data_IF_610301457557
#
_entry.id   IF_610301457557
#
_cell.length_a   1.000
_cell.length_b   1.000
_cell.length_c   1.000
_cell.angle_alpha   90.00
_cell.angle_beta   90.00
_cell.angle_gamma   90.00
#
_symmetry.space_group_name_H-M   'P 1'
#
loop_
_entity.id
_entity.type
_entity.pdbx_description
1 polymer ?
#
# COMPACT_ATOMS: atom_id res chain seq x y z
N UNK A 1 -29.09 34.08 12.74
CA UNK A 1 -28.37 33.39 11.64
C UNK A 1 -29.01 31.90 11.86
N UNK A 2 -29.32 31.55 10.51
CA UNK A 2 -29.59 29.91 10.43
C UNK A 2 -28.35 29.28 9.80
N UNK A 3 -28.04 28.58 10.90
CA UNK A 3 -26.77 27.43 10.22
C UNK A 3 -26.96 26.11 9.65
N UNK A 4 -26.36 25.89 8.54
CA UNK A 4 -26.89 24.80 7.50
C UNK A 4 -25.58 24.12 7.56
N UNK A 5 -25.45 22.88 7.44
CA UNK A 5 -24.57 22.01 6.09
C UNK A 5 -25.02 21.21 5.85
N UNK A 6 -24.25 20.76 4.22
CA UNK A 6 -24.77 20.20 3.54
C UNK A 6 -23.24 19.52 2.90
N UNK A 7 -23.54 18.02 3.23
CA UNK A 7 -22.72 17.32 2.95
C UNK A 7 -22.77 16.48 1.46
N UNK A 8 -22.00 16.50 0.73
CA UNK A 8 -21.89 16.03 -0.81
C UNK A 8 -21.10 14.81 -1.23
N UNK A 9 -21.38 13.84 -2.04
CA UNK A 9 -20.52 12.81 -2.52
C UNK A 9 -20.22 13.28 -4.16
N UNK A 10 -18.89 13.42 -4.59
CA UNK A 10 -18.56 13.63 -5.93
C UNK A 10 -17.87 12.55 -6.29
N UNK A 11 -18.33 12.11 -7.73
CA UNK A 11 -17.84 10.85 -8.49
C UNK A 11 -16.40 10.38 -7.90
N UNK A 12 -15.49 9.42 -7.73
CA UNK A 12 -14.29 9.34 -7.65
C UNK A 12 -13.71 9.16 -8.72
N UNK A 13 -14.09 9.23 -9.37
CA UNK A 13 -13.54 8.49 -11.25
C UNK A 13 -13.04 9.79 -11.95
N UNK A 14 -13.52 11.34 -11.18
CA UNK A 14 -12.83 12.50 -12.16
C UNK A 14 -11.58 12.63 -11.41
N UNK A 15 -10.73 13.58 -11.62
CA UNK A 15 -9.37 14.17 -11.61
C UNK A 15 -9.30 15.12 -10.39
N UNK A 16 -8.69 14.35 -9.40
CA UNK A 16 -8.25 15.60 -8.27
C UNK A 16 -8.49 17.03 -8.09
N UNK A 17 -8.41 17.50 -9.53
CA UNK A 17 -7.54 19.24 -9.63
C UNK A 17 -9.81 19.21 -10.37
N UNK A 18 -10.42 18.29 -10.94
CA UNK A 18 -11.99 18.28 -11.32
C UNK A 18 -12.62 18.47 -9.78
N UNK A 19 -12.45 17.98 -8.88
CA UNK A 19 -12.97 17.33 -7.32
C UNK A 19 -12.87 18.63 -7.07
N UNK A 20 -11.79 19.12 -6.89
CA UNK A 20 -11.37 20.43 -5.75
C UNK A 20 -12.09 21.87 -6.42
N UNK A 21 -12.26 21.69 -7.99
CA UNK A 21 -12.65 22.53 -8.70
C UNK A 21 -13.85 22.70 -8.66
N UNK A 22 -14.95 21.19 -8.78
CA UNK A 22 -16.21 21.13 -8.29
C UNK A 22 -16.60 21.93 -6.87
N UNK A 23 -15.97 21.17 -5.69
CA UNK A 23 -15.62 21.74 -4.34
C UNK A 23 -15.63 23.41 -4.45
N UNK A 24 -14.74 23.90 -4.77
CA UNK A 24 -14.44 25.58 -5.24
C UNK A 24 -15.78 26.28 -5.33
N UNK A 25 -16.49 25.58 -6.69
CA UNK A 25 -17.60 26.76 -7.51
C UNK A 25 -18.66 26.35 -6.25
N UNK A 26 -19.25 25.31 -5.60
CA UNK A 26 -20.03 25.11 -4.93
C UNK A 26 -19.89 26.41 -3.55
N UNK A 27 -18.89 26.59 -3.11
CA UNK A 27 -18.13 27.71 -1.99
C UNK A 27 -18.19 29.26 -2.45
N UNK A 28 -18.10 29.41 -3.44
CA UNK A 28 -17.57 30.63 -4.74
C UNK A 28 -19.69 30.70 -4.35
N UNK A 29 -20.59 29.94 -4.63
CA UNK A 29 -21.95 30.12 -5.12
C UNK A 29 -22.50 30.15 -3.99
N UNK A 30 -21.97 30.07 -2.70
CA UNK A 30 -22.85 29.89 -1.81
C UNK A 30 -22.47 31.63 -0.80
N UNK A 31 -20.98 31.94 -1.30
CA UNK A 31 -20.63 33.38 -1.01
C UNK A 31 -21.29 34.11 -2.01
N UNK A 32 -21.09 33.87 -2.96
CA UNK A 32 -22.02 35.36 -3.85
C UNK A 32 -24.02 35.03 -3.68
N UNK A 33 -24.07 34.28 -3.29
CA UNK A 33 -25.74 34.12 -2.97
C UNK A 33 -25.91 34.54 -1.31
N UNK A 34 -25.08 35.26 -0.87
CA UNK A 34 -24.52 36.25 0.29
C UNK A 34 -24.55 35.44 1.69
N UNK A 35 -24.36 33.74 1.98
CA UNK A 35 -23.78 33.15 2.83
C UNK A 35 -22.54 33.23 3.25
N UNK A 36 -22.22 33.50 4.77
CA UNK A 36 -21.04 32.93 5.30
C UNK A 36 -20.46 31.71 5.33
N UNK A 37 -19.55 31.22 5.00
CA UNK A 37 -18.85 30.21 5.34
C UNK A 37 -18.32 29.74 6.54
N UNK A 38 -18.73 29.02 7.02
CA UNK A 38 -18.28 28.87 8.50
C UNK A 38 -16.88 27.73 8.33
N UNK A 39 -17.31 26.31 7.28
CA UNK A 39 -16.00 25.38 7.57
C UNK A 39 -16.26 24.96 6.33
N UNK A 40 -15.22 24.50 5.67
CA UNK A 40 -15.36 23.22 4.66
C UNK A 40 -14.46 22.25 4.96
N UNK A 41 -15.29 20.81 5.20
CA UNK A 41 -14.52 19.81 5.56
C UNK A 41 -14.17 18.72 4.02
N UNK A 42 -12.81 18.51 3.91
CA UNK A 42 -12.49 17.87 2.82
C UNK A 42 -12.39 16.38 3.49
N UNK A 43 -13.10 15.26 3.41
CA UNK A 43 -13.01 14.19 3.98
C UNK A 43 -12.72 12.85 2.77
N UNK A 44 -12.35 13.98 1.93
CA UNK A 44 -11.48 12.76 1.14
C UNK A 44 -12.43 11.65 0.77
N UNK A 45 -11.80 10.35 -0.21
CA UNK A 45 -12.39 9.34 -0.84
C UNK A 45 -12.87 8.33 0.52
N UNK A 46 -14.33 7.80 0.37
CA UNK A 46 -14.47 6.44 1.64
C UNK A 46 -14.94 5.58 0.51
N UNK A 47 -14.88 4.62 1.19
CA UNK A 47 -16.20 3.15 0.70
C UNK A 47 -17.19 3.35 1.34
N UNK A 48 -18.25 3.20 0.42
CA UNK A 48 -19.42 3.45 0.44
C UNK A 48 -20.31 1.98 0.86
N UNK A 49 -21.12 2.05 1.89
CA UNK A 49 -21.92 0.61 2.54
C UNK A 49 -22.57 -0.05 1.31
N UNK A 50 -23.34 0.46 0.19
CA UNK A 50 -23.58 -0.05 -1.08
C UNK A 50 -23.20 0.99 -2.69
N UNK A 51 -23.33 0.17 -3.28
CA UNK A 51 -23.29 1.44 -4.56
C UNK A 51 -24.14 2.26 -4.94
N UNK A 52 -23.53 3.56 -5.55
CA UNK A 52 -24.59 4.66 -5.54
C UNK A 52 -24.02 5.20 -6.98
N UNK A 53 -25.20 4.53 -8.21
CA UNK A 53 -24.90 4.85 -9.52
C UNK A 53 -23.40 4.01 -10.21
N UNK A 54 -23.48 2.52 -9.77
CA UNK A 54 -22.77 1.46 -9.67
C UNK A 54 -21.18 1.82 -9.10
N UNK A 55 -20.94 3.30 -8.52
CA UNK A 55 -19.69 3.07 -7.75
C UNK A 55 -19.68 2.99 -6.05
N UNK A 56 -18.75 1.93 -5.42
CA UNK A 56 -18.31 1.69 -4.56
C UNK A 56 -17.89 2.30 -3.27
N UNK A 57 -16.75 3.11 -4.30
CA UNK A 57 -16.12 4.63 -3.29
C UNK A 57 -17.15 6.06 -3.95
N UNK A 58 -16.81 6.74 -3.18
CA UNK A 58 -17.18 8.63 -3.27
C UNK A 58 -16.25 9.28 -2.36
N UNK A 59 -16.33 10.77 -2.83
CA UNK A 59 -15.43 11.48 -2.13
C UNK A 59 -16.31 12.60 -1.49
N UNK A 60 -16.20 12.78 -0.50
CA UNK A 60 -16.61 13.58 0.67
C UNK A 60 -16.45 14.64 1.08
N UNK A 61 -17.24 15.57 0.57
CA UNK A 61 -17.43 16.95 1.04
C UNK A 61 -17.96 17.39 2.06
N UNK A 62 -18.16 18.54 3.00
CA UNK A 62 -19.03 19.08 3.85
C UNK A 62 -18.71 20.74 4.09
N UNK A 63 -19.72 21.01 3.66
CA UNK A 63 -19.78 22.87 3.87
C UNK A 63 -20.59 23.06 4.61
N UNK A 64 -19.85 24.11 5.79
CA UNK A 64 -21.17 24.37 7.06
C UNK A 64 -20.76 25.63 6.44
N UNK A 65 -22.43 26.39 6.44
CA UNK A 65 -22.86 27.85 6.48
C UNK A 65 -23.48 28.95 7.12
N UNK A 66 -23.61 29.89 6.97
CA UNK A 66 -24.70 30.48 7.44
C UNK A 66 -25.21 31.36 6.62
N UNK A 67 -26.74 31.51 6.96
CA UNK A 67 -27.48 32.30 5.75
C UNK A 67 -28.43 33.34 7.24
N UNK A 68 -29.14 34.08 6.35
CA UNK A 68 -30.53 35.02 7.03
C UNK A 68 -31.89 34.34 6.87
N UNK A 69 -32.66 34.11 5.74
CA UNK A 69 -33.57 33.66 5.51
C UNK A 69 -33.61 31.89 4.77
N UNK A 70 -32.64 32.01 4.77
CA UNK A 70 -32.80 30.35 4.39
C UNK A 70 -33.10 30.15 2.98
N UNK A 71 -33.89 31.19 1.99
CA UNK A 71 -33.86 30.78 0.67
C UNK A 71 -33.10 30.29 -0.63
N UNK A 72 -31.75 30.46 0.23
CA UNK A 72 -30.74 30.09 -0.78
C UNK A 72 -30.48 28.50 -1.32
N UNK A 73 -31.12 27.69 -0.37
CA UNK A 73 -31.70 25.87 -0.43
C UNK A 73 -32.20 25.43 -1.38
N UNK A 74 -32.98 26.00 -2.11
CA UNK A 74 -33.78 25.22 -3.20
C UNK A 74 -33.04 25.39 -4.30
N UNK A 75 -32.49 26.48 -4.39
CA UNK A 75 -31.65 26.90 -5.47
C UNK A 75 -30.79 25.95 -5.26
N UNK A 76 -29.77 25.95 -4.89
CA UNK A 76 -28.52 24.90 -4.15
C UNK A 76 -28.54 23.83 -4.48
N UNK A 77 -30.04 23.10 -4.56
CA UNK A 77 -30.29 21.77 -4.17
C UNK A 77 -30.71 21.27 -5.22
N UNK A 78 -31.09 22.49 -6.38
CA UNK A 78 -31.76 22.51 -7.79
C UNK A 78 -30.34 22.32 -8.52
N UNK A 79 -29.36 22.71 -8.31
CA UNK A 79 -28.21 23.26 -8.73
C UNK A 79 -27.36 21.26 -8.75
N UNK A 80 -27.35 21.17 -7.32
CA UNK A 80 -26.57 19.95 -7.13
C UNK A 80 -27.60 18.73 -7.79
N UNK A 81 -28.86 18.47 -8.22
CA UNK A 81 -29.05 17.54 -8.56
C UNK A 81 -29.10 17.87 -10.34
N UNK A 82 -28.41 18.52 -11.08
CA UNK A 82 -28.00 19.37 -12.40
C UNK A 82 -26.99 18.80 -12.68
N UNK A 83 -26.26 18.79 -11.71
CA UNK A 83 -24.55 18.42 -11.50
C UNK A 83 -24.53 17.05 -11.98
N UNK A 84 -23.68 16.37 -12.84
CA UNK A 84 -23.67 15.11 -12.75
C UNK A 84 -22.82 14.19 -12.05
N UNK A 85 -21.68 15.96 -11.74
CA UNK A 85 -19.99 15.09 -11.30
C UNK A 85 -20.95 14.65 -9.17
N UNK A 86 -22.02 15.21 -8.95
CA UNK A 86 -22.26 15.03 -7.73
C UNK A 86 -23.17 13.21 -7.17
N UNK A 87 -23.00 12.72 -6.71
CA UNK A 87 -23.34 11.12 -6.81
C UNK A 87 -25.02 11.70 -5.73
N UNK A 88 -24.64 11.86 -4.83
CA UNK A 88 -25.54 12.25 -3.52
C UNK A 88 -25.32 13.67 -3.12
N UNK A 89 -26.07 14.11 -2.37
CA UNK A 89 -26.33 15.61 -1.40
C UNK A 89 -27.35 15.01 -0.03
N UNK A 90 -26.99 16.06 0.94
CA UNK A 90 -27.59 15.98 2.16
C UNK A 90 -27.85 17.64 2.15
N UNK A 91 -28.81 18.28 2.69
CA UNK A 91 -28.76 19.47 3.30
C UNK A 91 -29.23 19.50 4.43
N UNK A 92 -28.67 19.75 5.78
CA UNK A 92 -29.05 19.45 7.42
C UNK A 92 -28.74 21.04 7.64
N UNK A 93 -30.10 21.53 8.36
CA UNK A 93 -30.37 22.64 8.82
C UNK A 93 -29.67 22.26 10.64
N UNK A 94 -28.95 23.14 10.69
CA UNK A 94 -28.46 22.85 12.44
C UNK A 94 -28.78 23.34 13.54
N UNK A 95 -29.11 23.29 14.74
CA UNK A 95 -30.11 23.44 15.74
C UNK A 95 -28.39 23.59 16.60
N UNK A 96 -29.32 24.60 17.87
CA UNK A 96 -28.20 25.01 18.86
C UNK A 96 -26.86 24.34 19.19
N UNK A 97 -27.02 23.05 19.50
CA UNK A 97 -26.60 21.68 19.55
C UNK A 97 -25.12 21.55 18.71
N UNK A 98 -26.20 21.11 17.50
CA UNK A 98 -24.78 20.69 16.20
C UNK A 98 -24.21 21.89 16.44
N UNK A 99 -24.54 23.33 16.00
CA UNK A 99 -23.00 24.33 15.88
C UNK A 99 -22.37 23.70 17.43
N UNK A 100 -22.55 24.45 18.26
CA UNK A 100 -21.47 24.04 19.26
C UNK A 100 -21.20 22.58 19.48
N UNK A 101 -21.32 21.52 18.23
CA UNK A 101 -20.80 20.56 18.55
C UNK A 101 -19.62 20.23 17.42
N UNK A 102 -20.19 21.48 16.51
CA UNK A 102 -19.24 21.48 15.38
C UNK A 102 -17.74 21.97 15.46
N UNK A 103 -18.35 23.12 16.45
CA UNK A 103 -17.22 24.45 16.90
C UNK A 103 -16.10 23.35 18.22
N UNK A 104 -16.75 22.85 18.94
CA UNK A 104 -15.91 21.55 19.79
C UNK A 104 -15.27 20.78 19.09
N UNK A 105 -15.62 20.14 17.97
CA UNK A 105 -14.83 18.70 16.89
C UNK A 105 -13.56 19.96 16.59
N UNK A 106 -13.86 21.08 16.16
CA UNK A 106 -13.26 22.14 15.38
C UNK A 106 -11.66 22.09 16.23
N UNK A 107 -12.00 22.38 17.85
CA UNK A 107 -11.12 22.81 18.69
C UNK A 107 -10.66 21.76 19.26
N UNK A 108 -10.54 20.77 18.93
CA UNK A 108 -10.01 19.34 19.18
C UNK A 108 -10.75 18.49 20.63
N UNK A 109 -12.12 19.60 20.94
CA UNK A 109 -12.44 18.99 22.27
C UNK A 109 -13.01 17.99 22.79
N UNK A 110 -13.94 16.99 21.58
CA UNK A 110 -14.41 15.95 20.57
C UNK A 110 -13.21 14.69 20.32
N UNK A 111 -12.72 14.37 21.39
CA UNK A 111 -12.02 13.05 21.35
C UNK A 111 -12.66 12.18 19.91
N UNK A 112 -11.32 11.28 19.21
CA UNK A 112 -12.05 10.49 18.27
C UNK A 112 -12.70 8.87 19.02
N UNK A 113 -13.94 8.42 18.93
CA UNK A 113 -14.79 7.83 19.27
C UNK A 113 -13.57 6.49 19.86
N UNK A 114 -13.84 5.92 21.43
CA UNK A 114 -12.71 5.36 21.91
C UNK A 114 -12.77 3.41 20.67
N UNK A 115 -13.64 3.52 20.21
CA UNK A 115 -14.13 2.05 19.44
C UNK A 115 -13.24 2.88 17.88
N UNK A 116 -12.95 3.77 17.61
CA UNK A 116 -12.30 3.67 15.87
C UNK A 116 -10.57 4.18 16.72
N UNK A 117 -10.40 4.40 17.68
CA UNK A 117 -8.70 4.30 18.73
C UNK A 117 -8.44 2.69 18.89
N UNK A 118 -9.29 1.85 19.69
CA UNK A 118 -9.39 0.44 19.65
C UNK A 118 -8.70 -0.23 18.65
N UNK A 119 -9.41 0.12 17.35
CA UNK A 119 -9.82 -0.74 15.76
C UNK A 119 -8.47 0.03 15.21
N UNK A 120 -7.73 0.91 15.44
CA UNK A 120 -6.43 1.42 15.00
C UNK A 120 -5.57 0.57 15.77
N UNK A 121 -5.21 0.83 17.10
CA UNK A 121 -4.67 0.02 17.57
C UNK A 121 -4.59 -1.42 17.37
N UNK A 122 -6.05 -2.46 17.08
CA UNK A 122 -6.07 -3.68 16.75
C UNK A 122 -5.42 -3.75 15.52
N UNK A 123 -5.52 -2.93 14.44
CA UNK A 123 -4.92 -2.80 13.19
C UNK A 123 -3.14 -2.96 12.94
N UNK A 124 -2.84 -2.28 14.00
CA UNK A 124 -1.50 -1.30 14.52
C UNK A 124 -0.91 -2.46 15.04
N UNK A 125 -1.55 -3.73 15.47
CA UNK A 125 -1.14 -4.70 16.35
C UNK A 125 -1.35 -6.12 15.11
N UNK A 126 -1.88 -6.13 14.37
CA UNK A 126 -1.78 -7.24 13.71
C UNK A 126 -1.05 -7.25 12.76
N UNK A 127 -0.62 -6.05 11.99
CA UNK A 127 0.52 -5.06 11.19
C UNK A 127 1.27 -5.84 11.73
N UNK A 128 2.06 -5.30 13.39
CA UNK A 128 2.65 -5.87 13.29
C UNK A 128 3.33 -7.12 14.12
N UNK A 129 1.91 -8.17 14.23
CA UNK A 129 2.16 -9.33 14.84
C UNK A 129 2.66 -10.22 13.07
N UNK A 130 2.03 -9.84 12.20
CA UNK A 130 2.56 -9.80 10.70
C UNK A 130 3.57 -10.02 10.04
N UNK A 131 4.17 -8.29 10.46
CA UNK A 131 5.66 -8.09 10.62
C UNK A 131 6.58 -9.44 11.85
N UNK A 132 5.78 -9.56 12.47
CA UNK A 132 6.85 -10.51 13.11
C UNK A 132 6.72 -12.18 12.85
N UNK A 133 5.84 -12.39 12.39
CA UNK A 133 5.71 -13.61 11.62
C UNK A 133 6.09 -13.70 10.68
N UNK A 134 6.35 -13.10 9.62
CA UNK A 134 7.75 -13.35 8.61
C UNK A 134 8.72 -13.87 9.27
N UNK A 135 8.94 -14.99 8.29
CA UNK A 135 10.21 -15.66 8.94
C UNK A 135 11.32 -14.69 8.67
N UNK A 136 12.32 -14.52 9.50
CA UNK A 136 13.49 -13.81 9.69
C UNK A 136 14.16 -14.11 8.52
N UNK A 137 14.00 -13.96 6.87
CA UNK A 137 14.85 -14.65 6.00
C UNK A 137 16.73 -14.99 6.30
N UNK A 138 17.10 -15.95 6.37
CA UNK A 138 18.19 -16.64 6.18
C UNK A 138 19.46 -14.88 5.07
N UNK A 139 20.85 -15.29 5.37
CA UNK A 139 21.37 -14.26 4.77
C UNK A 139 21.90 -14.86 3.96
N UNK A 140 20.75 -14.92 2.30
CA UNK A 140 21.58 -15.86 1.01
C UNK A 140 22.99 -15.24 0.20
N UNK A 141 22.89 -14.48 0.87
CA UNK A 141 24.45 -13.56 0.47
C UNK A 141 25.72 -14.07 1.03
N UNK A 142 25.89 -15.46 2.12
CA UNK A 142 26.73 -16.08 2.55
C UNK A 142 26.95 -17.47 1.57
N UNK A 143 25.99 -17.44 0.18
CA UNK A 143 26.41 -18.70 -0.59
C UNK A 143 27.24 -18.06 -1.82
N UNK A 144 28.23 -18.70 -2.02
CA UNK A 144 29.04 -17.29 -3.01
C UNK A 144 28.95 -18.22 -4.25
N UNK A 145 28.69 -17.12 -5.34
CA UNK A 145 27.72 -16.66 -6.22
C UNK A 145 26.70 -15.54 -5.97
N UNK A 146 25.93 -15.48 -4.94
CA UNK A 146 24.95 -14.99 -4.94
C UNK A 146 25.39 -13.59 -4.11
N UNK A 147 25.44 -12.66 -5.69
CA UNK A 147 25.38 -11.94 -5.04
C UNK A 147 24.09 -10.99 -4.23
N UNK A 148 24.06 -9.54 -3.69
CA UNK A 148 22.88 -8.80 -3.69
C UNK A 148 22.14 -8.41 -4.62
N UNK A 149 22.08 -8.41 -5.63
CA UNK A 149 20.85 -8.83 -6.85
C UNK A 149 20.40 -9.98 -7.01
N UNK A 150 21.02 -10.81 -7.14
CA UNK A 150 20.39 -12.72 -7.29
C UNK A 150 19.55 -12.46 -5.77
N UNK A 151 20.42 -12.15 -4.36
CA UNK A 151 19.80 -12.24 -3.34
C UNK A 151 18.07 -11.62 -3.56
N UNK A 152 18.50 -10.37 -4.06
CA UNK A 152 17.10 -9.34 -4.02
C UNK A 152 15.91 -10.56 -4.95
N UNK A 153 16.21 -10.77 -6.14
CA UNK A 153 15.50 -11.56 -6.90
C UNK A 153 15.10 -12.93 -5.94
N UNK A 154 15.97 -13.51 -6.13
CA UNK A 154 15.42 -15.02 -4.73
C UNK A 154 14.08 -13.84 -3.91
N UNK A 155 14.18 -13.62 -3.38
CA UNK A 155 13.36 -13.06 -1.81
C UNK A 155 12.13 -12.21 -2.48
N UNK A 156 11.93 -11.73 -3.85
CA UNK A 156 11.19 -11.67 -4.44
C UNK A 156 10.32 -12.57 -4.79
N UNK A 157 10.57 -13.70 -5.61
CA UNK A 157 10.41 -14.94 -5.62
C UNK A 157 9.32 -15.81 -4.73
N UNK A 158 9.77 -15.10 -3.52
CA UNK A 158 9.52 -15.58 -1.57
C UNK A 158 10.72 -16.92 -1.51
N UNK A 159 11.82 -16.91 -2.55
CA UNK A 159 12.93 -17.90 -1.57
C UNK A 159 13.84 -17.16 -0.39
N UNK A 160 13.44 -16.92 1.10
CA UNK A 160 13.53 -16.26 1.80
C UNK A 160 14.60 -16.85 2.66
N UNK A 161 15.18 -18.17 3.20
CA UNK A 161 15.88 -19.28 3.44
C UNK A 161 16.28 -20.31 2.85
N UNK A 162 17.53 -20.77 3.54
CA UNK A 162 18.32 -21.75 2.96
C UNK A 162 17.89 -22.91 2.63
N UNK A 163 16.63 -23.32 3.13
CA UNK A 163 16.52 -24.56 2.83
C UNK A 163 15.11 -24.50 2.07
N UNK A 164 14.62 -23.26 1.73
CA UNK A 164 13.64 -23.02 0.48
C UNK A 164 14.49 -23.38 -1.10
N UNK A 165 15.69 -22.80 -0.52
CA UNK A 165 16.70 -22.58 -1.69
C UNK A 165 17.36 -23.93 -2.43
N UNK A 166 17.90 -24.66 -0.79
CA UNK A 166 18.29 -26.25 -1.20
C UNK A 166 17.39 -27.07 -2.01
N UNK A 167 15.93 -27.09 -1.34
CA UNK A 167 14.71 -27.55 -1.91
C UNK A 167 14.40 -27.63 -3.67
N UNK A 168 14.98 -26.42 -4.28
CA UNK A 168 14.84 -26.27 -5.50
C UNK A 168 16.35 -27.14 -6.33
N UNK A 169 15.86 -27.59 -7.38
CA UNK A 169 16.96 -27.71 -8.28
C UNK A 169 17.68 -26.64 -8.80
N UNK A 170 19.23 -26.83 -9.50
CA UNK A 170 19.76 -25.52 -9.74
C UNK A 170 18.96 -25.56 -11.32
N UNK A 171 18.57 -26.07 -12.28
CA UNK A 171 17.50 -25.63 -13.14
C UNK A 171 16.22 -24.94 -13.25
N UNK A 172 15.42 -25.35 -12.00
CA UNK A 172 14.40 -24.01 -11.50
C UNK A 172 14.90 -23.27 -10.85
N UNK A 173 15.53 -22.93 -10.12
CA UNK A 173 16.85 -21.95 -9.75
C UNK A 173 17.31 -20.50 -10.83
N UNK A 174 17.59 -21.37 -12.02
CA UNK A 174 17.95 -20.41 -13.21
C UNK A 174 16.72 -20.33 -13.60
N UNK A 175 15.73 -21.21 -14.06
CA UNK A 175 14.71 -20.56 -14.69
C UNK A 175 13.72 -19.22 -13.78
N UNK A 176 13.99 -19.51 -12.61
CA UNK A 176 13.44 -18.41 -11.40
C UNK A 176 13.82 -17.09 -11.63
N UNK A 177 15.41 -16.84 -12.09
CA UNK A 177 16.34 -16.29 -11.67
C UNK A 177 16.20 -15.61 -13.72
N UNK A 178 15.89 -16.45 -14.81
CA UNK A 178 15.28 -15.75 -16.19
C UNK A 178 14.23 -15.35 -15.89
N UNK A 179 13.04 -15.86 -15.44
CA UNK A 179 11.68 -15.03 -15.44
C UNK A 179 11.68 -13.49 -14.77
N UNK A 180 12.38 -13.24 -13.58
CA UNK A 180 12.49 -12.15 -12.91
C UNK A 180 13.29 -10.86 -14.10
N UNK A 181 14.52 -11.10 -14.39
CA UNK A 181 15.03 -10.61 -15.13
C UNK A 181 16.25 -11.56 -15.94
N UNK A 182 15.78 -11.49 -17.24
CA UNK A 182 16.96 -12.52 -18.41
C UNK A 182 17.85 -12.06 -18.18
N UNK A 183 18.23 -11.05 -18.39
CA UNK A 183 19.38 -9.81 -18.93
C UNK A 183 20.34 -9.62 -18.11
N UNK A 184 19.71 -9.40 -17.05
CA UNK A 184 20.69 -9.25 -15.83
C UNK A 184 21.07 -10.95 -15.17
N UNK A 185 20.57 -12.15 -15.40
CA UNK A 185 20.83 -13.29 -14.71
C UNK A 185 21.15 -14.15 -15.93
N UNK A 186 21.22 -14.44 -16.91
CA UNK A 186 21.56 -15.08 -18.22
C UNK A 186 22.93 -15.85 -17.61
N UNK A 187 24.04 -14.45 -17.19
CA UNK A 187 25.55 -15.66 -17.20
C UNK A 187 25.55 -16.06 -15.76
N UNK A 188 24.15 -16.01 -14.88
CA UNK A 188 24.76 -16.80 -13.46
C UNK A 188 24.39 -18.49 -13.49
N UNK A 189 25.28 -18.79 -12.75
CA UNK A 189 25.33 -20.40 -12.66
C UNK A 189 25.14 -21.01 -11.34
N UNK A 190 23.67 -21.16 -11.01
CA UNK A 190 23.44 -21.77 -9.85
C UNK A 190 23.94 -23.05 -9.21
N UNK A 191 24.56 -23.90 -10.32
CA UNK A 191 24.86 -25.18 -10.05
C UNK A 191 25.31 -26.02 -8.57
N UNK A 192 25.94 -24.79 -7.90
CA UNK A 192 26.86 -24.82 -6.84
C UNK A 192 25.91 -24.61 -5.71
N UNK A 193 24.77 -23.72 -5.85
CA UNK A 193 23.89 -22.97 -4.40
C UNK A 193 23.13 -23.46 -3.97
N UNK A 194 22.09 -24.72 -4.38
CA UNK A 194 21.81 -25.60 -3.89
C UNK A 194 22.43 -26.47 -3.24
N UNK A 195 23.91 -27.03 -2.99
CA UNK A 195 24.54 -27.79 -2.28
C UNK A 195 25.01 -26.96 -0.79
N UNK A 196 25.20 -25.43 -1.35
CA UNK A 196 25.47 -24.57 -0.59
C UNK A 196 25.04 -24.31 0.42
N UNK A 197 23.13 -23.95 -0.17
CA UNK A 197 22.35 -24.20 0.43
C UNK A 197 22.11 -25.14 1.87
N UNK A 198 22.25 -26.03 1.43
CA UNK A 198 22.13 -27.27 1.48
C UNK A 198 23.01 -27.24 3.29
N UNK A 199 23.99 -27.39 3.06
CA UNK A 199 25.27 -27.10 3.72
C UNK A 199 25.20 -25.83 5.09
N UNK A 200 24.33 -24.96 4.33
CA UNK A 200 24.08 -23.53 5.25
C UNK A 200 22.58 -23.85 6.23
N UNK A 201 21.88 -24.49 5.29
CA UNK A 201 20.95 -25.08 6.49
C UNK A 201 20.97 -25.89 7.43
N UNK A 202 21.51 -26.73 6.97
CA UNK A 202 22.27 -27.71 7.79
C UNK A 202 23.07 -27.01 9.30
N UNK A 203 23.56 -26.10 8.77
CA UNK A 203 24.34 -25.12 9.89
C UNK A 203 26.00 -25.73 10.10
N UNK A 204 26.06 -26.45 8.69
CA UNK A 204 27.57 -26.92 8.73
C UNK A 204 28.85 -25.82 7.89
N UNK A 205 28.44 -24.99 8.56
CA UNK A 205 29.77 -23.94 8.59
C UNK A 205 31.19 -23.87 7.85
N UNK A 206 31.59 -24.47 9.30
CA UNK A 206 32.76 -24.81 8.80
C UNK A 206 33.36 -25.93 7.39
N UNK A 207 32.19 -26.72 7.19
CA UNK A 207 32.42 -27.65 5.94
C UNK A 207 32.20 -26.59 4.36
N UNK A 208 30.93 -25.97 4.75
CA UNK A 208 30.71 -24.78 4.22
C UNK A 208 31.69 -23.95 3.20
N UNK A 209 32.30 -23.19 4.59
CA UNK A 209 33.84 -22.39 4.33
C UNK A 209 35.10 -23.41 3.68
N UNK A 210 34.86 -24.65 4.39
CA UNK A 210 36.55 -25.11 3.25
C UNK A 210 35.83 -25.33 2.05
N UNK A 211 34.84 -26.16 1.83
CA UNK A 211 34.30 -25.97 0.32
C UNK A 211 34.02 -24.75 -0.76
N UNK A 212 33.82 -23.45 0.22
CA UNK A 212 34.34 -22.31 -0.77
C UNK A 212 35.50 -21.98 -0.88
N UNK A 213 36.57 -22.31 -0.41
CA UNK A 213 38.00 -21.83 -0.37
C UNK A 213 38.37 -22.64 -1.74
N UNK A 214 37.63 -23.93 -1.84
CA UNK A 214 38.26 -24.91 -3.11
C UNK A 214 37.67 -24.46 -4.58
N UNK A 215 36.45 -23.43 -4.29
CA UNK A 215 35.68 -23.16 -4.98
C UNK A 215 36.45 -21.78 -5.76
N UNK A 216 36.38 -21.28 -7.28
CA UNK A 216 36.25 -20.48 -8.11
C UNK A 216 35.58 -19.55 -8.43
N UNK A 217 34.62 -18.69 -7.62
CA UNK A 217 34.06 -18.05 -8.17
C UNK A 217 32.53 -18.67 -8.45
N UNK A 218 32.04 -19.44 -7.49
CA UNK A 218 31.38 -20.18 -7.20
C UNK A 218 31.05 -21.59 -8.25
N UNK A 219 32.41 -22.07 -8.63
CA UNK A 219 32.15 -23.09 -9.88
C UNK A 219 33.07 -23.96 -9.32
N UNK A 220 32.86 -25.17 -9.28
CA UNK A 220 34.17 -26.04 -9.28
C UNK A 220 35.43 -26.46 -9.87
N UNK A 221 36.33 -26.46 -9.82
CA UNK A 221 37.37 -25.98 -10.41
C UNK A 221 37.44 -27.43 -11.32
N UNK A 222 37.69 -27.15 -12.20
CA UNK A 222 38.12 -28.31 -13.19
C UNK A 222 39.15 -28.66 -13.26
N UNK A 223 39.19 -30.05 -12.71
CA UNK A 223 40.31 -30.82 -12.51
C UNK A 223 40.58 -31.28 -14.51
N UNK A 224 41.73 -30.53 -14.86
CA UNK A 224 42.36 -31.06 -15.91
C UNK A 224 43.04 -32.40 -16.07
N UNK A 225 43.02 -33.28 -16.40
CA UNK A 225 43.35 -34.36 -16.51
C UNK A 225 44.33 -34.17 -16.82
N UNK A 226 45.11 -34.99 -15.75
CA UNK A 226 46.87 -35.64 -15.54
C UNK A 226 46.87 -36.74 -14.69
N UNK A 227 46.37 -38.07 -14.83
CA UNK A 227 46.77 -39.14 -14.57
C UNK A 227 46.08 -40.49 -15.34
N UNK A 228 46.32 -41.40 -16.10
CA UNK A 228 46.56 -42.14 -16.72
C UNK A 228 47.44 -42.94 -17.62
N UNK A 229 48.61 -43.09 -17.39
CA UNK A 229 49.65 -43.53 -18.25
C UNK A 229 50.12 -44.65 -17.15
N UNK A 230 49.62 -45.75 -17.87
CA UNK A 230 50.74 -47.04 -17.11
C UNK A 230 49.57 -48.61 -16.22
N UNK A 231 49.86 -49.61 -16.41
CA UNK A 231 49.07 -50.86 -16.68
C UNK A 231 48.11 -50.96 -17.33
N UNK A 232 47.48 -51.97 -18.06
CA UNK A 232 48.36 -53.12 -18.77
C UNK A 232 48.73 -52.83 -20.30
#
# INVERSE_FOLDING_TARGET
>A
MRNYEVTFIVDPVLTGDEIKGTAQSYVDRLQNDGCKIVAVDEMGLRQLAYPINKRTTGIYYCIEFQTETGNVIDPLELTFRRDERVMRFLTVKLDKYGVEYNEKKRAGKIGKPKRAQLREQQEAAQKKAQKANQPHGDNLKRIEGIGPKVSEALKAYGITTFAQLAAKTPEKIKEILLEIDADRFQNQDPSTWTKQAELAAAGEWEKLKAWQEDLKGGRVRSQTKSDSSEEE
#
